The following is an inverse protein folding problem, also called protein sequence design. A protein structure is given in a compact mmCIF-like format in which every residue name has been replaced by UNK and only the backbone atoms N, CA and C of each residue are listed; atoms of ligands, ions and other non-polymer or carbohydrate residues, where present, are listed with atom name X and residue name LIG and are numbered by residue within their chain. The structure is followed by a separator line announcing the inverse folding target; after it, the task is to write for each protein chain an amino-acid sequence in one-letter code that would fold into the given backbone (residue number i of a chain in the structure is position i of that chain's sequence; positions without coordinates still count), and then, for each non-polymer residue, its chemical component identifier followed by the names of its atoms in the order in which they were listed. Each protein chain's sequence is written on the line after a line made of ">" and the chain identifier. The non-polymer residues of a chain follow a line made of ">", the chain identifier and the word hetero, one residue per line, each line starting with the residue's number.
data_IF_173548832546
#
_entry.id   IF_173548832546
#
_cell.length_a   1.000
_cell.length_b   1.000
_cell.length_c   1.000
_cell.angle_alpha   90.00
_cell.angle_beta   90.00
_cell.angle_gamma   90.00
#
_symmetry.space_group_name_H-M   'P 1'
#
loop_
_entity.id
_entity.type
_entity.pdbx_description
1 polymer ?
#
# COMPACT_ATOMS: atom_id res chain seq x y z
N UNK A 1 12.84 -23.16 12.16
CA UNK A 1 13.33 -21.73 12.41
C UNK A 1 12.19 -20.30 10.91
N UNK A 2 12.33 -21.33 9.96
CA UNK A 2 11.09 -20.60 9.12
C UNK A 2 9.77 -20.67 9.53
N UNK A 3 9.14 -21.94 10.49
CA UNK A 3 8.00 -21.94 11.07
C UNK A 3 7.57 -20.73 11.60
N UNK A 4 8.46 -20.47 12.63
CA UNK A 4 8.59 -19.30 13.64
C UNK A 4 8.56 -18.25 13.39
N UNK A 5 8.98 -17.98 11.70
CA UNK A 5 9.03 -16.61 11.06
C UNK A 5 7.71 -16.42 10.82
N UNK A 6 7.12 -17.52 9.69
CA UNK A 6 6.18 -17.64 9.02
C UNK A 6 5.05 -17.79 10.19
N UNK A 7 4.84 -18.39 11.47
CA UNK A 7 4.03 -17.93 12.54
C UNK A 7 3.62 -16.95 13.32
N UNK A 8 4.56 -15.96 13.11
CA UNK A 8 4.84 -14.70 14.06
C UNK A 8 4.20 -13.57 12.88
N UNK A 9 4.09 -14.00 11.76
CA UNK A 9 3.51 -13.27 10.47
C UNK A 9 1.97 -13.33 10.14
N UNK A 10 1.65 -14.67 10.32
CA UNK A 10 0.54 -15.18 10.90
C UNK A 10 -0.38 -14.26 11.98
N UNK A 11 0.78 -14.81 13.38
CA UNK A 11 -0.13 -14.02 14.18
C UNK A 11 -0.44 -12.51 14.18
N UNK A 12 0.53 -11.75 13.78
CA UNK A 12 0.33 -10.56 13.12
C UNK A 12 -0.80 -9.99 12.48
N UNK A 13 -0.89 -10.92 11.50
CA UNK A 13 -2.01 -10.78 10.27
C UNK A 13 -3.46 -10.74 10.76
N UNK A 14 -3.56 -11.95 12.17
CA UNK A 14 -4.26 -12.14 12.53
C UNK A 14 -4.72 -10.99 13.45
N UNK A 15 -4.20 -10.47 14.52
CA UNK A 15 -4.13 -9.36 15.15
C UNK A 15 -4.56 -8.44 14.38
N UNK A 16 -3.97 -7.94 13.30
CA UNK A 16 -4.30 -6.67 12.64
C UNK A 16 -5.92 -6.95 12.24
N UNK A 17 -6.29 -8.13 11.48
CA UNK A 17 -7.12 -8.15 11.41
C UNK A 17 -8.43 -8.24 12.68
N UNK A 18 -8.17 -8.02 13.47
CA UNK A 18 -9.37 -7.70 14.90
C UNK A 18 -9.48 -6.88 15.07
N UNK A 19 -8.21 -5.91 14.48
CA UNK A 19 -8.24 -3.93 14.69
C UNK A 19 -8.95 -3.97 14.05
N UNK A 20 -10.01 -2.13 14.38
CA UNK A 20 -10.79 -1.96 13.73
C UNK A 20 -10.06 -1.43 12.31
N UNK A 21 -10.89 -1.89 11.46
CA UNK A 21 -10.60 -1.88 9.91
C UNK A 21 -10.43 -0.83 9.64
N UNK A 22 -11.54 0.07 9.82
CA UNK A 22 -11.82 1.38 9.62
C UNK A 22 -10.53 2.39 9.98
N UNK A 23 -9.69 2.25 11.12
CA UNK A 23 -8.70 2.84 11.40
C UNK A 23 -7.60 2.22 11.10
N UNK A 24 -7.55 0.93 10.98
CA UNK A 24 -5.97 0.29 9.94
C UNK A 24 -6.14 1.09 8.63
N UNK A 25 -7.68 1.19 7.87
CA UNK A 25 -7.07 1.84 6.39
C UNK A 25 -6.59 3.20 6.16
N UNK A 26 -6.98 3.74 7.38
CA UNK A 26 -7.43 5.45 7.49
C UNK A 26 -5.65 5.61 7.78
N UNK A 27 -4.78 4.76 8.14
CA UNK A 27 -3.07 4.80 9.15
C UNK A 27 -2.92 4.06 7.24
N UNK A 28 -3.20 3.12 6.79
CA UNK A 28 -2.78 2.72 5.40
C UNK A 28 -2.70 4.06 4.46
N UNK A 29 -3.95 4.38 4.60
CA UNK A 29 -3.98 5.58 3.26
C UNK A 29 -3.13 6.84 3.44
N UNK A 30 -2.85 7.37 5.09
CA UNK A 30 -1.89 8.27 5.13
C UNK A 30 -0.06 7.30 4.79
N UNK A 31 0.25 6.70 5.12
CA UNK A 31 0.98 5.75 4.30
C UNK A 31 1.52 5.86 2.90
N UNK A 32 0.19 5.52 2.07
CA UNK A 32 0.09 5.50 0.73
C UNK A 32 0.77 7.14 0.80
N UNK A 33 -0.72 8.07 1.00
CA UNK A 33 0.06 9.29 0.48
C UNK A 33 1.32 9.74 0.65
N UNK A 34 1.70 9.26 1.54
CA UNK A 34 3.57 9.49 1.80
C UNK A 34 4.13 9.05 0.47
N UNK A 35 4.09 7.37 0.46
CA UNK A 35 4.91 6.71 -0.45
C UNK A 35 4.47 7.27 -1.89
N UNK A 36 3.52 8.20 -2.22
CA UNK A 36 2.82 8.78 -3.73
C UNK A 36 4.18 9.56 -3.99
N UNK A 37 4.48 10.77 -2.97
CA UNK A 37 5.66 11.72 -2.73
C UNK A 37 7.54 10.97 -3.21
N UNK A 38 7.13 9.80 -3.12
CA UNK A 38 8.56 9.19 -3.00
C UNK A 38 8.48 8.07 -4.07
N UNK A 39 8.22 7.92 -4.72
CA UNK A 39 8.03 7.20 -6.09
C UNK A 39 9.02 7.57 -7.02
N UNK A 40 9.65 5.68 -7.53
CA UNK A 40 10.50 6.44 -8.52
C UNK A 40 10.21 7.87 -9.69
N UNK A 41 10.85 8.19 -10.05
CA UNK A 41 11.09 9.01 -10.88
C UNK A 41 10.17 9.25 -12.65
N UNK A 42 10.52 7.65 -12.82
CA UNK A 42 10.20 6.93 -14.04
C UNK A 42 8.45 6.84 -14.30
N UNK A 43 8.76 6.13 -12.66
CA UNK A 43 6.71 5.83 -12.44
C UNK A 43 6.06 7.23 -12.43
N UNK A 44 6.73 7.85 -11.44
CA UNK A 44 5.85 9.16 -11.33
C UNK A 44 5.72 9.93 -12.59
N UNK A 45 6.62 10.20 -13.57
CA UNK A 45 6.53 10.67 -15.20
C UNK A 45 5.43 10.04 -15.61
N UNK A 46 5.06 8.42 -15.57
CA UNK A 46 4.24 7.83 -16.33
C UNK A 46 2.71 8.27 -16.06
N UNK A 47 2.44 7.93 -14.62
CA UNK A 47 1.08 8.42 -14.02
C UNK A 47 1.13 10.19 -14.20
N UNK A 48 2.10 10.96 -14.09
CA UNK A 48 1.27 12.09 -14.27
C UNK A 48 1.54 12.50 -15.75
N UNK A 49 2.04 11.60 -16.82
CA UNK A 49 1.59 12.22 -18.55
C UNK A 49 0.39 11.38 -18.93
N UNK A 50 0.08 10.18 -18.07
CA UNK A 50 -1.63 9.50 -18.47
C UNK A 50 -2.45 10.56 -17.81
N UNK A 51 -2.43 11.09 -16.62
CA UNK A 51 -3.30 11.77 -16.13
C UNK A 51 -3.26 13.15 -17.04
N UNK A 52 -2.34 13.57 -17.58
CA UNK A 52 -2.12 15.17 -18.49
C UNK A 52 -2.56 14.49 -19.98
N UNK A 53 -2.86 13.10 -20.31
CA UNK A 53 -3.49 12.76 -21.59
C UNK A 53 -4.97 12.61 -21.56
N UNK A 54 -5.35 13.06 -20.33
CA UNK A 54 -6.92 12.44 -19.90
C UNK A 54 -7.19 11.57 -19.94
N UNK A 55 -6.31 10.76 -19.18
CA UNK A 55 -7.21 9.45 -18.16
C UNK A 55 -8.02 9.66 -17.20
N UNK A 56 -8.75 8.67 -17.08
CA UNK A 56 -9.40 8.84 -15.06
C UNK A 56 -8.51 8.97 -14.77
N UNK A 57 -8.46 9.68 -13.32
CA UNK A 57 -7.74 9.54 -11.96
C UNK A 57 -8.77 9.31 -11.47
N UNK A 58 -8.27 7.93 -10.64
CA UNK A 58 -9.31 7.05 -9.54
C UNK A 58 -8.59 7.02 -8.37
N UNK A 59 -9.10 6.90 -6.75
CA UNK A 59 -8.49 6.32 -5.90
C UNK A 59 -9.52 5.12 -5.37
N UNK A 60 -9.21 4.00 -5.19
CA UNK A 60 -10.14 2.96 -4.96
C UNK A 60 -9.58 2.19 -3.14
N UNK A 61 -10.44 2.30 -2.57
CA UNK A 61 -10.25 1.62 -1.47
C UNK A 61 -10.94 0.45 -1.07
N UNK A 62 -10.34 -0.03 0.43
CA UNK A 62 -11.34 -1.21 0.91
C UNK A 62 -12.47 -0.96 1.28
N UNK A 63 -12.46 0.51 2.09
CA UNK A 63 -13.85 0.84 2.74
C UNK A 63 -13.86 2.59 2.40
N UNK A 64 -14.98 3.05 2.36
CA UNK A 64 -14.99 4.26 2.22
C UNK A 64 -13.72 5.35 2.97
N UNK A 65 -13.23 6.34 2.73
CA UNK A 65 -12.22 7.35 3.84
C UNK A 65 -13.07 7.89 4.12
N UNK A 66 -12.16 8.58 5.53
CA UNK A 66 -13.01 9.76 6.00
C UNK A 66 -12.64 11.10 5.15
N UNK A 67 -13.06 12.13 6.01
CA UNK A 67 -13.33 13.30 4.89
C UNK A 67 -11.76 13.63 5.00
N UNK A 68 -11.43 13.76 6.04
CA UNK A 68 -9.71 14.20 6.20
C UNK A 68 -8.77 13.38 5.46
N UNK A 69 -8.65 12.37 5.69
CA UNK A 69 -8.20 11.05 4.85
C UNK A 69 -8.17 11.11 3.82
N UNK A 70 -9.59 11.79 3.14
CA UNK A 70 -9.61 11.74 1.48
C UNK A 70 -8.62 13.12 0.84
N UNK A 71 -9.11 14.27 1.97
CA UNK A 71 -8.09 15.33 1.48
C UNK A 71 -6.92 15.11 1.32
N UNK A 72 -6.10 14.73 2.41
CA UNK A 72 -4.98 14.44 2.38
C UNK A 72 -4.24 13.47 1.40
N UNK A 73 -4.69 12.06 0.65
CA UNK A 73 -5.16 11.59 -0.34
C UNK A 73 -4.53 12.31 -1.49
N UNK A 74 -5.98 12.82 -1.56
CA UNK A 74 -6.26 13.83 -2.61
C UNK A 74 -5.33 14.62 -2.97
N UNK A 75 -4.56 15.32 -1.93
CA UNK A 75 -3.42 16.45 -1.96
C UNK A 75 -2.02 15.80 -2.39
N UNK A 76 -1.88 14.46 -1.97
CA UNK A 76 -0.55 13.82 -3.09
C UNK A 76 -0.95 13.42 -4.48
N UNK A 77 -2.32 12.89 -4.95
CA UNK A 77 -2.92 12.88 -6.41
C UNK A 77 -2.68 14.21 -6.66
N UNK A 78 -3.10 15.18 -5.98
CA UNK A 78 -2.51 16.10 -6.98
C UNK A 78 -1.71 16.73 -7.34
N UNK A 79 -0.69 16.38 -6.49
CA UNK A 79 0.92 16.76 -6.51
C UNK A 79 1.67 16.04 -7.38
N UNK A 80 1.07 14.51 -7.78
CA UNK A 80 2.06 13.59 -8.50
C UNK A 80 1.19 13.63 -10.18
N UNK A 81 -0.02 14.01 -10.29
CA UNK A 81 -0.15 13.65 -11.47
C UNK A 81 -1.66 14.94 -12.15
N UNK A 82 -1.18 16.08 -11.04
CA UNK A 82 -2.39 17.19 -11.48
C UNK A 82 -3.45 17.72 -11.21
N UNK A 83 -3.92 16.38 -11.02
CA UNK A 83 -5.36 16.25 -11.06
C UNK A 83 -6.11 16.96 -9.37
N UNK A 84 -7.06 17.88 -9.80
CA UNK A 84 -7.19 18.55 -8.69
C UNK A 84 -8.38 17.69 -7.92
N UNK A 85 -9.12 16.96 -8.34
CA UNK A 85 -10.32 16.20 -7.71
C UNK A 85 -10.08 14.65 -8.32
N UNK A 86 -9.57 14.31 -7.77
CA UNK A 86 -9.73 12.71 -8.22
C UNK A 86 -10.63 12.21 -7.46
N UNK A 87 -11.24 11.38 -8.65
CA UNK A 87 -12.09 10.12 -8.03
C UNK A 87 -11.99 9.31 -6.80
N UNK A 88 -13.02 8.79 -5.79
CA UNK A 88 -12.92 8.11 -4.73
C UNK A 88 -13.73 7.04 -4.65
N UNK A 89 -13.47 5.89 -4.65
CA UNK A 89 -14.80 4.38 -4.82
C UNK A 89 -13.74 3.79 -3.51
N UNK A 90 -14.91 2.83 -3.20
CA UNK A 90 -14.49 1.94 -2.22
C UNK A 90 -14.91 0.18 -2.85
N UNK A 91 -14.11 -0.50 -2.60
CA UNK A 91 -14.07 -1.58 -3.05
C UNK A 91 -14.00 -2.83 -2.46
N UNK A 92 -14.52 -3.58 -2.33
CA UNK A 92 -14.60 -4.47 -1.20
C UNK A 92 -13.85 -5.20 -1.45
N UNK A 93 -13.17 -6.16 -2.61
CA UNK A 93 -12.09 -7.05 -3.07
C UNK A 93 -10.96 -6.28 -2.65
N UNK A 94 -10.67 -5.52 -2.59
CA UNK A 94 -9.13 -5.07 -1.96
C UNK A 94 -9.31 -5.29 -0.44
N UNK A 95 -8.01 -5.75 -0.06
CA UNK A 95 -8.26 -6.67 1.46
C UNK A 95 -7.28 -5.16 1.56
N UNK A 96 -7.69 -4.74 2.70
CA UNK A 96 -7.46 -3.29 3.38
C UNK A 96 -6.05 -2.77 3.04
N UNK A 97 -6.46 -1.86 1.93
CA UNK A 97 -5.96 -1.27 0.98
C UNK A 97 -6.45 0.24 0.28
N UNK A 98 -5.28 0.47 -0.38
CA UNK A 98 -5.34 1.80 -1.40
C UNK A 98 -4.53 2.02 -3.01
N UNK A 99 -5.48 2.12 -3.70
CA UNK A 99 -5.20 2.10 -4.91
C UNK A 99 -5.37 3.12 -5.76
N UNK A 100 -4.20 3.64 -6.06
CA UNK A 100 -4.33 4.77 -7.52
C UNK A 100 -4.60 4.16 -8.65
N UNK A 101 -5.55 4.44 -9.11
CA UNK A 101 -5.57 3.96 -10.46
C UNK A 101 -5.47 5.24 -11.33
N UNK A 102 -4.59 5.42 -12.66
CA UNK A 102 -4.34 6.57 -13.53
C UNK A 102 -4.74 5.70 -15.16
N UNK A 103 -5.40 5.46 -15.47
CA UNK A 103 -6.27 4.91 -16.81
C UNK A 103 -5.46 3.55 -16.73
N UNK A 104 -4.74 2.91 -17.42
CA UNK A 104 -4.38 1.20 -17.00
C UNK A 104 -3.35 0.84 -16.12
N UNK A 105 -2.55 2.28 -16.18
CA UNK A 105 -1.94 2.19 -14.65
C UNK A 105 -2.03 2.40 -13.52
N UNK A 106 -1.39 1.36 -12.19
CA UNK A 106 -1.59 1.69 -10.71
C UNK A 106 -0.96 1.59 -10.05
N UNK A 107 -1.28 2.34 -8.82
CA UNK A 107 0.09 2.22 -7.80
C UNK A 107 -0.69 1.96 -6.42
N UNK A 108 -0.42 1.01 -5.66
CA UNK A 108 -1.44 0.80 -4.95
C UNK A 108 -0.40 0.14 -3.01
N UNK A 109 -1.35 0.61 -1.72
CA UNK A 109 -0.99 -0.53 -1.06
C UNK A 109 -1.72 -1.53 -0.29
N UNK A 110 -1.42 -2.64 -0.14
CA UNK A 110 -2.10 -3.13 0.26
C UNK A 110 -1.49 -4.17 1.89
N UNK A 111 -1.94 -3.90 2.57
CA UNK A 111 -1.38 -4.91 3.78
C UNK A 111 -1.48 -6.07 4.01
N UNK A 112 -1.56 -7.13 2.64
CA UNK A 112 -1.22 -8.35 2.19
C UNK A 112 -0.15 -8.61 1.63
N UNK A 113 0.03 -7.23 0.64
CA UNK A 113 1.29 -7.48 -0.21
C UNK A 113 2.60 -7.06 0.82
N UNK A 114 2.37 -5.96 1.94
CA UNK A 114 3.32 -5.36 2.39
C UNK A 114 3.91 -6.29 3.70
N UNK A 115 2.19 -7.31 4.39
CA UNK A 115 3.19 -8.31 5.35
C UNK A 115 3.92 -9.75 3.99
N UNK A 116 3.42 -9.88 3.01
CA UNK A 116 4.10 -11.05 2.40
C UNK A 116 5.47 -10.67 2.17
N UNK A 117 5.77 -9.26 1.64
CA UNK A 117 6.96 -8.73 1.33
C UNK A 117 8.05 -8.97 2.34
N UNK A 118 7.54 -8.37 3.71
CA UNK A 118 8.00 -8.63 5.36
C UNK A 118 8.69 -10.08 5.74
N UNK A 119 7.26 -11.25 5.63
CA UNK A 119 7.46 -12.44 5.37
C UNK A 119 8.91 -12.49 4.95
N UNK A 120 8.77 -12.56 3.40
CA UNK A 120 10.45 -12.66 2.65
C UNK A 120 11.55 -12.05 3.39
N UNK A 121 11.29 -10.86 3.40
CA UNK A 121 12.54 -10.33 4.27
C UNK A 121 13.17 -11.34 5.98
N UNK A 122 11.95 -11.27 6.34
CA UNK A 122 12.53 -12.50 7.74
C UNK A 122 12.65 -13.83 7.50
N UNK A 123 12.03 -14.35 6.28
CA UNK A 123 12.18 -15.92 6.15
C UNK A 123 14.14 -15.54 5.96
N UNK A 124 14.11 -14.64 5.20
CA UNK A 124 15.48 -15.27 4.01
C UNK A 124 16.78 -14.10 5.48
N UNK A 125 16.08 -13.19 6.66
CA UNK A 125 17.31 -13.30 7.98
C UNK A 125 17.12 -14.38 8.47
N UNK A 126 16.39 -14.90 8.68
CA UNK A 126 16.71 -16.14 9.84
C UNK A 126 17.15 -17.15 9.33
N UNK A 127 16.77 -17.22 7.59
CA UNK A 127 17.99 -18.38 6.83
C UNK A 127 19.55 -18.03 6.71
N UNK A 128 20.26 -16.85 6.59
CA UNK A 128 21.17 -15.97 6.63
C UNK A 128 21.65 -16.83 8.68
N UNK A 129 20.93 -16.13 9.41
CA UNK A 129 21.31 -16.25 10.84
C UNK A 129 22.02 -17.77 10.86
N UNK A 130 21.12 -19.04 10.51
CA UNK A 130 21.08 -20.62 10.77
C UNK A 130 22.27 -20.97 9.73
N UNK A 131 22.74 -20.12 8.86
CA UNK A 131 23.77 -20.50 8.27
C UNK A 131 25.45 -19.84 8.79
N UNK A 132 25.14 -18.73 9.55
CA UNK A 132 26.23 -19.05 10.42
C UNK A 132 26.30 -19.61 11.48
N UNK A 133 25.60 -19.47 12.08
CA UNK A 133 25.49 -20.71 13.19
C UNK A 133 26.16 -22.32 12.92
N UNK A 134 25.27 -22.14 11.90
CA UNK A 134 26.13 -23.72 11.54
C UNK A 134 27.63 -23.61 10.65
N UNK A 135 28.19 -22.35 10.05
CA UNK A 135 29.48 -22.37 10.08
C UNK A 135 30.58 -22.26 11.19
N UNK A 136 29.52 -22.36 12.31
CA UNK A 136 30.51 -22.21 13.40
C UNK A 136 30.68 -23.53 14.21
#
# INVERSE_FOLDING_TARGET
>A
RRRAGAAFVTLARNALAEMSDRDLLEQIARVFARRLATLDPDERARLADAARAGEPVEVLSSEELSTPTRAIVAEAVERLTGAADPGFRADPALESGVLLVVGSRHVGWTLGEHLDAFEGDIGGLLSEQARREGAA
#
